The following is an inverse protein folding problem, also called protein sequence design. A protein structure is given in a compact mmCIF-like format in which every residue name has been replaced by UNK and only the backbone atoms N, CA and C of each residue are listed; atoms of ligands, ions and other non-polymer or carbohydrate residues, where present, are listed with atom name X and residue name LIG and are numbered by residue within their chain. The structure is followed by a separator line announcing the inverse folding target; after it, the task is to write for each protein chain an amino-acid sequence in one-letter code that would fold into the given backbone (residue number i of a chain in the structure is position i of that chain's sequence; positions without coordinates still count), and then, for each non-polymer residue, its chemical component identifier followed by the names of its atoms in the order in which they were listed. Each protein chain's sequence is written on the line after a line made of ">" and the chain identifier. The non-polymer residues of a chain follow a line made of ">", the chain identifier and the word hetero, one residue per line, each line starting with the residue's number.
data_IF_159028006109
#
_entry.id   IF_159028006109
#
_cell.length_a   1.000
_cell.length_b   1.000
_cell.length_c   1.000
_cell.angle_alpha   90.00
_cell.angle_beta   90.00
_cell.angle_gamma   90.00
#
_symmetry.space_group_name_H-M   'P 1'
#
loop_
_entity.id
_entity.type
_entity.pdbx_description
1 polymer ?
#
# COMPACT_ATOMS: atom_id res chain seq x y z
N UNK A 1 13.96 8.18 8.71
CA UNK A 1 14.05 8.28 7.27
C UNK A 1 15.22 8.69 6.82
N UNK A 2 15.64 7.95 5.61
CA UNK A 2 17.31 7.62 4.94
C UNK A 2 17.11 9.63 4.53
N UNK A 3 18.12 10.38 4.10
CA UNK A 3 18.45 11.34 3.63
C UNK A 3 18.39 11.14 2.22
N UNK A 4 17.61 12.19 1.59
CA UNK A 4 16.78 12.27 0.29
C UNK A 4 17.79 12.35 -0.97
N UNK A 5 18.03 11.41 -2.22
CA UNK A 5 18.79 11.54 -3.09
C UNK A 5 18.83 13.18 -3.77
N UNK A 6 20.23 13.53 -4.09
CA UNK A 6 20.37 14.66 -4.31
C UNK A 6 19.50 15.25 -5.53
N UNK A 7 18.84 16.06 -5.01
CA UNK A 7 17.82 16.73 -5.63
C UNK A 7 16.40 16.61 -5.50
N UNK A 8 16.11 15.52 -4.86
CA UNK A 8 14.87 15.16 -4.52
C UNK A 8 14.64 15.99 -2.93
N UNK A 9 13.22 16.22 -2.47
CA UNK A 9 12.37 16.60 -1.85
C UNK A 9 12.04 15.87 -1.03
N UNK A 10 12.35 15.35 0.31
CA UNK A 10 11.44 14.91 1.51
C UNK A 10 10.09 14.82 1.76
N UNK A 11 9.53 15.53 1.09
CA UNK A 11 8.08 15.81 1.19
C UNK A 11 7.35 15.63 0.05
N UNK A 12 7.58 14.77 -0.74
CA UNK A 12 7.80 14.05 -2.37
C UNK A 12 8.09 12.87 -2.10
N UNK A 13 8.16 12.36 -1.15
CA UNK A 13 8.83 10.64 -0.64
C UNK A 13 7.71 10.24 -0.28
N UNK A 14 7.36 8.44 -0.53
CA UNK A 14 6.58 7.63 0.37
C UNK A 14 6.31 8.32 1.39
N UNK A 15 4.93 8.14 2.42
CA UNK A 15 5.20 8.17 3.94
C UNK A 15 5.67 6.59 4.57
N UNK A 16 6.65 6.55 5.33
CA UNK A 16 7.10 5.12 5.72
C UNK A 16 7.10 4.95 7.39
N UNK A 17 7.83 4.14 7.79
CA UNK A 17 7.68 3.87 9.63
C UNK A 17 6.39 4.26 9.98
N UNK A 18 5.57 3.65 9.10
CA UNK A 18 3.90 4.07 9.69
C UNK A 18 3.40 2.69 9.88
N UNK A 19 2.68 2.48 11.33
CA UNK A 19 2.11 1.01 11.60
C UNK A 19 0.09 1.14 10.67
N UNK A 20 0.33 -0.23 10.44
CA UNK A 20 -1.07 -0.62 10.11
C UNK A 20 -2.08 0.17 10.33
N UNK A 21 -2.62 0.28 11.88
CA UNK A 21 -2.72 1.54 12.66
C UNK A 21 -3.57 2.41 12.00
N UNK A 22 -2.14 3.43 12.28
CA UNK A 22 -2.04 4.49 12.35
C UNK A 22 -2.34 5.00 9.97
N UNK A 23 -2.26 3.98 9.26
CA UNK A 23 -2.83 4.13 8.12
C UNK A 23 -4.22 4.27 8.04
N UNK A 24 -5.32 2.88 8.97
CA UNK A 24 -6.20 3.45 9.00
C UNK A 24 -6.62 4.77 9.70
N UNK A 25 -6.48 4.97 10.61
CA UNK A 25 -6.72 6.89 11.21
C UNK A 25 -6.32 7.66 10.37
N UNK A 26 -5.49 7.38 9.44
CA UNK A 26 -5.32 8.77 8.48
C UNK A 26 -5.93 8.53 7.36
N UNK A 27 -6.36 7.53 6.97
CA UNK A 27 -7.40 7.70 5.70
C UNK A 27 -8.40 8.13 6.32
N UNK A 28 -9.42 7.66 7.44
CA UNK A 28 -10.33 8.94 8.05
C UNK A 28 -9.96 10.28 7.90
N UNK A 29 -8.99 10.69 8.64
CA UNK A 29 -8.14 12.15 8.77
C UNK A 29 -8.41 12.69 7.28
N UNK A 30 -7.81 11.86 6.56
CA UNK A 30 -7.84 12.41 4.73
C UNK A 30 -9.06 12.60 4.39
N UNK A 31 -10.65 11.64 4.43
CA UNK A 31 -11.50 12.32 4.20
C UNK A 31 -12.36 13.22 4.86
N UNK A 32 -12.00 13.48 5.89
CA UNK A 32 -12.72 14.92 6.62
C UNK A 32 -12.09 15.67 6.19
N UNK A 33 -10.29 15.89 5.90
CA UNK A 33 -10.15 17.13 5.08
C UNK A 33 -10.11 17.53 3.70
N UNK A 34 -10.69 16.14 2.94
CA UNK A 34 -11.02 16.03 1.66
C UNK A 34 -12.56 17.14 1.92
N UNK A 35 -13.13 17.27 2.97
CA UNK A 35 -14.76 17.64 3.04
C UNK A 35 -15.77 16.91 2.81
N UNK A 36 -15.48 15.58 3.04
CA UNK A 36 -16.33 14.17 3.21
C UNK A 36 -17.09 14.16 4.09
N UNK A 37 -16.59 14.62 5.06
CA UNK A 37 -17.22 14.56 6.53
C UNK A 37 -17.18 13.11 7.24
N UNK A 38 -17.77 13.17 8.45
CA UNK A 38 -17.96 12.02 9.44
C UNK A 38 -18.38 10.55 8.79
N UNK A 39 -19.71 11.08 8.27
CA UNK A 39 -20.35 10.07 7.70
C UNK A 39 -19.86 8.80 6.43
N UNK A 40 -18.66 9.72 5.38
CA UNK A 40 -17.93 9.27 4.41
C UNK A 40 -16.73 8.48 5.11
N UNK A 41 -16.21 8.92 6.66
CA UNK A 41 -15.40 7.74 7.11
C UNK A 41 -15.47 6.82 6.92
N UNK A 42 -14.74 5.69 6.57
CA UNK A 42 -14.50 4.26 6.06
C UNK A 42 -14.43 3.49 7.69
N UNK A 43 -13.74 3.72 8.25
CA UNK A 43 -13.03 2.85 9.31
C UNK A 43 -14.24 3.48 10.75
N UNK A 44 -14.19 2.76 11.70
CA UNK A 44 -15.32 3.06 12.99
C UNK A 44 -14.21 2.00 14.32
N UNK A 45 -14.59 2.52 15.32
CA UNK A 45 -13.61 1.86 16.72
C UNK A 45 -14.87 0.64 17.13
N UNK A 46 -16.09 0.61 16.70
CA UNK A 46 -17.66 0.26 17.00
C UNK A 46 -18.30 -0.84 15.86
N UNK A 47 -18.57 -2.09 16.59
CA UNK A 47 -19.72 -2.63 15.70
C UNK A 47 -21.13 -2.25 14.73
N UNK A 48 -21.22 -0.98 15.66
CA UNK A 48 -22.34 -0.29 15.17
C UNK A 48 -22.32 0.75 14.03
N UNK A 49 -21.09 1.29 13.85
CA UNK A 49 -20.26 1.98 13.16
C UNK A 49 -21.05 3.55 13.60
N UNK A 50 -20.65 3.88 14.47
CA UNK A 50 -21.26 4.73 15.39
C UNK A 50 -20.09 5.85 15.66
N UNK A 51 -19.30 5.66 15.94
CA UNK A 51 -17.45 6.40 16.69
C UNK A 51 -16.60 6.03 15.62
N UNK A 52 -16.45 6.99 14.74
CA UNK A 52 -15.76 7.48 13.97
C UNK A 52 -13.90 6.95 14.67
N UNK A 53 -13.29 5.81 13.59
CA UNK A 53 -11.69 5.25 14.13
C UNK A 53 -11.10 6.74 14.21
N UNK A 54 -9.89 6.96 15.17
CA UNK A 54 -9.08 7.36 15.63
C UNK A 54 -7.78 7.46 15.61
N UNK A 55 -6.59 8.30 15.83
CA UNK A 55 -5.10 8.21 15.69
C UNK A 55 -5.28 7.38 17.49
N UNK A 56 -6.18 8.00 18.46
CA UNK A 56 -6.02 7.26 19.77
C UNK A 56 -6.56 5.65 19.50
N UNK A 57 -7.13 5.43 18.87
CA UNK A 57 -7.57 4.15 18.92
C UNK A 57 -6.58 3.71 17.80
N UNK A 58 -5.59 3.69 17.34
CA UNK A 58 -4.66 3.30 16.75
C UNK A 58 -3.66 3.20 17.62
N UNK A 59 -3.49 4.03 18.31
CA UNK A 59 -2.48 3.96 19.44
C UNK A 59 -2.67 2.71 20.69
N UNK A 60 -4.14 2.81 20.54
CA UNK A 60 -4.86 1.41 21.47
C UNK A 60 -4.64 0.19 20.67
N UNK A 61 -4.21 0.02 19.69
CA UNK A 61 -4.51 -1.29 18.52
C UNK A 61 -5.62 -1.87 18.44
N UNK A 62 -6.99 -0.79 18.34
CA UNK A 62 -8.28 -1.39 17.93
C UNK A 62 -8.40 -1.65 16.69
N UNK A 63 -9.09 -2.85 17.06
CA UNK A 63 -9.13 -3.43 14.79
C UNK A 63 -10.56 -2.17 15.14
N UNK A 64 -10.31 -1.90 13.81
CA UNK A 64 -11.50 -1.28 13.38
C UNK A 64 -12.61 -2.20 12.94
N UNK A 65 -13.81 -1.38 12.87
CA UNK A 65 -15.16 -2.14 11.97
C UNK A 65 -14.98 -1.12 10.37
N UNK A 66 -15.45 -1.51 9.44
CA UNK A 66 -15.63 -1.37 7.89
C UNK A 66 -16.92 -1.03 7.81
N UNK A 67 -17.36 0.27 6.89
CA UNK A 67 -18.39 0.95 6.42
C UNK A 67 -17.90 0.66 5.35
N UNK A 68 -17.89 -0.40 3.76
CA UNK A 68 -17.46 -0.42 3.08
C UNK A 68 -18.37 0.09 1.81
N UNK A 69 -19.81 0.68 2.21
CA UNK A 69 -20.33 1.83 1.47
C UNK A 69 -19.83 3.31 1.19
N UNK A 70 -19.26 3.50 2.29
CA UNK A 70 -18.69 4.77 2.70
C UNK A 70 -18.04 5.34 1.40
N UNK A 71 -18.07 6.86 1.14
CA UNK A 71 -17.04 7.61 -0.18
C UNK A 71 -15.46 7.88 0.64
N UNK A 72 -15.46 7.38 1.60
CA UNK A 72 -13.44 8.01 2.40
C UNK A 72 -12.67 7.34 1.51
N UNK A 73 -11.74 7.52 1.97
CA UNK A 73 -10.57 7.12 1.62
C UNK A 73 -10.25 6.03 2.90
N UNK A 74 -9.78 4.55 2.34
CA UNK A 74 -9.23 3.59 2.90
C UNK A 74 -7.97 3.18 2.19
N UNK A 75 -7.47 2.31 2.94
CA UNK A 75 -6.06 1.29 2.47
C UNK A 75 -7.37 0.13 1.27
N UNK A 76 -6.42 -0.07 0.17
CA UNK A 76 -7.18 -1.34 -0.69
C UNK A 76 -6.91 -2.31 -0.01
N UNK A 77 -7.91 -3.23 -0.81
CA UNK A 77 -8.03 -4.54 -0.91
C UNK A 77 -6.92 -5.27 -1.20
N UNK A 78 -6.26 -6.52 -1.11
CA UNK A 78 -5.36 -6.96 -1.82
C UNK A 78 -5.75 -7.26 -3.20
N UNK A 79 -6.59 -7.43 -3.35
CA UNK A 79 -6.96 -7.79 -4.83
C UNK A 79 -7.27 -6.83 -5.67
N UNK A 80 -7.89 -4.94 -5.27
CA UNK A 80 -7.76 -4.08 -5.59
C UNK A 80 -6.82 -3.33 -5.53
N UNK A 81 -5.43 -3.61 -5.08
CA UNK A 81 -4.05 -3.73 -5.02
C UNK A 81 -3.72 -4.20 -6.42
N UNK A 82 -3.76 -5.64 -6.45
CA UNK A 82 -3.27 -6.47 -7.26
C UNK A 82 -4.07 -6.36 -8.81
N UNK A 83 -5.23 -6.06 -8.81
CA UNK A 83 -6.13 -5.30 -9.98
C UNK A 83 -4.89 -3.69 -10.73
N UNK A 84 -4.71 -3.35 -9.67
CA UNK A 84 -4.10 -1.90 -10.21
C UNK A 84 -3.15 -1.97 -10.43
N UNK A 85 -2.17 -3.03 -10.00
CA UNK A 85 -0.83 -2.77 -10.08
C UNK A 85 -0.69 -3.70 -11.97
N UNK A 86 -1.31 -4.69 -11.85
CA UNK A 86 -1.82 -5.12 -13.25
C UNK A 86 -1.91 -3.67 -14.24
N UNK A 87 -2.42 -3.04 -14.27
CA UNK A 87 -2.32 -1.54 -15.17
C UNK A 87 -3.04 -2.53 -16.76
N UNK A 88 -3.99 -3.52 -16.79
CA UNK A 88 -4.33 -3.87 -17.92
C UNK A 88 -3.72 -4.97 -18.77
N UNK A 89 -2.38 -4.93 -17.99
CA UNK A 89 -1.69 -6.36 -18.87
C UNK A 89 -1.38 -7.47 -17.79
N UNK A 90 -0.98 -8.75 -18.26
CA UNK A 90 -0.42 -9.64 -17.79
C UNK A 90 0.66 -9.70 -17.30
N UNK A 91 1.58 -8.28 -16.87
CA UNK A 91 2.96 -8.44 -16.80
C UNK A 91 3.36 -8.79 -15.57
N UNK A 92 4.52 -9.51 -15.30
CA UNK A 92 4.86 -9.50 -14.14
C UNK A 92 5.37 -8.38 -13.23
N UNK A 93 5.68 -7.30 -13.38
CA UNK A 93 5.62 -5.65 -12.63
C UNK A 93 4.62 -4.93 -13.29
N UNK A 94 4.82 -4.14 -12.94
CA UNK A 94 4.09 -3.13 -12.78
C UNK A 94 4.44 -2.48 -14.01
N UNK A 95 4.14 -2.38 -15.33
CA UNK A 95 4.33 -1.62 -16.43
C UNK A 95 5.52 -2.76 -17.65
N UNK A 96 5.65 -3.81 -16.86
CA UNK A 96 6.31 -4.62 -17.92
C UNK A 96 6.72 -5.83 -17.73
N UNK A 97 6.95 -6.82 -18.09
CA UNK A 97 7.54 -8.01 -18.12
C UNK A 97 9.15 -8.41 -18.26
N UNK A 98 9.77 -7.82 -18.96
CA UNK A 98 11.15 -7.44 -18.89
C UNK A 98 11.28 -6.82 -17.49
N UNK A 99 12.47 -8.09 -17.20
CA UNK A 99 13.73 -7.77 -15.98
C UNK A 99 14.27 -6.47 -16.61
N UNK A 100 14.61 -6.40 -17.69
CA UNK A 100 16.11 -5.47 -18.12
C UNK A 100 15.01 -3.86 -18.40
N UNK A 101 13.94 -3.97 -18.52
CA UNK A 101 13.00 -2.73 -18.58
C UNK A 101 12.50 -2.22 -16.69
N UNK A 102 12.43 -3.03 -15.79
CA UNK A 102 12.28 -3.15 -14.40
C UNK A 102 12.39 -1.65 -13.91
N UNK A 103 13.65 -1.53 -14.49
CA UNK A 103 14.25 0.42 -13.81
C UNK A 103 14.02 1.47 -13.89
N UNK A 104 13.05 1.12 -15.30
CA UNK A 104 12.01 2.15 -15.37
C UNK A 104 10.63 2.23 -14.53
N UNK A 105 10.58 1.40 -14.48
CA UNK A 105 8.88 1.71 -13.83
C UNK A 105 8.96 1.66 -12.05
N UNK A 106 10.02 0.78 -11.45
CA UNK A 106 10.41 0.55 -10.09
C UNK A 106 11.81 1.13 -9.54
N UNK A 107 11.27 1.37 -8.44
CA UNK A 107 12.83 1.55 -7.27
C UNK A 107 12.86 0.62 -6.46
N UNK A 108 14.01 -0.47 -7.02
CA UNK A 108 14.29 -1.46 -6.18
C UNK A 108 16.01 -1.96 -6.04
N UNK A 109 16.55 -2.57 -4.94
CA UNK A 109 17.66 -3.23 -5.35
C UNK A 109 18.06 -4.45 -4.81
N UNK A 110 18.91 -4.96 -4.72
CA UNK A 110 19.51 -6.22 -4.15
C UNK A 110 20.95 -5.81 -3.66
N UNK A 111 21.34 -6.59 -2.28
CA UNK A 111 22.28 -6.04 -1.45
C UNK A 111 24.08 -5.73 -2.61
N UNK A 112 23.92 -6.30 -3.50
CA UNK A 112 24.83 -6.98 -4.28
C UNK A 112 24.38 -5.94 -5.63
N UNK A 113 23.83 -5.45 -6.37
CA UNK A 113 22.98 -4.39 -6.91
C UNK A 113 23.08 -5.44 -8.31
N UNK A 114 22.98 -6.77 -8.31
CA UNK A 114 23.15 -8.11 -9.21
C UNK A 114 21.75 -8.06 -10.11
N UNK A 115 20.94 -7.45 -10.03
CA UNK A 115 19.71 -7.60 -10.62
C UNK A 115 19.36 -6.56 -10.81
N UNK A 116 20.45 -5.41 -11.08
CA UNK A 116 20.18 -4.40 -12.14
C UNK A 116 19.20 -2.74 -11.33
N UNK A 117 18.93 -2.82 -10.39
CA UNK A 117 18.59 -2.10 -9.53
C UNK A 117 18.60 -1.24 -9.49
N UNK A 118 18.40 0.33 -8.78
CA UNK A 118 18.90 1.83 -8.57
C UNK A 118 18.44 2.42 -7.49
N UNK A 119 17.49 1.81 -6.85
CA UNK A 119 17.19 2.51 -5.46
C UNK A 119 18.15 2.92 -4.65
N UNK A 120 19.64 2.05 -4.44
CA UNK A 120 20.54 2.61 -3.91
C UNK A 120 20.00 3.02 -2.25
N UNK A 121 19.52 1.94 -1.65
CA UNK A 121 19.17 1.72 -0.02
C UNK A 121 18.27 3.08 0.31
N UNK A 122 17.50 3.40 -0.30
CA UNK A 122 16.85 4.44 0.17
C UNK A 122 15.24 4.54 -0.63
N UNK A 123 14.17 5.41 -0.21
CA UNK A 123 13.39 5.56 -0.86
C UNK A 123 13.48 6.76 -1.67
N UNK A 124 12.60 7.01 -2.60
CA UNK A 124 12.78 8.20 -3.81
C UNK A 124 11.40 8.80 -4.21
N UNK A 125 11.55 9.87 -4.26
CA UNK A 125 10.35 10.71 -5.10
C UNK A 125 9.54 10.04 -5.52
N UNK A 126 8.05 10.07 -4.97
CA UNK A 126 7.12 8.98 -6.19
C UNK A 126 7.35 10.16 -7.67
N UNK A 127 6.88 9.28 -8.09
CA UNK A 127 5.87 9.33 -9.66
C UNK A 127 7.34 9.63 -10.64
N UNK A 128 8.84 9.52 -10.14
CA UNK A 128 9.91 9.47 -11.05
C UNK A 128 10.01 8.59 -11.83
N UNK A 129 9.55 7.23 -11.56
CA UNK A 129 9.67 6.40 -12.81
C UNK A 129 8.44 6.33 -13.16
N UNK A 130 8.59 5.40 -15.09
CA UNK A 130 6.97 5.40 -15.78
C UNK A 130 5.60 4.40 -14.35
N UNK A 131 4.85 5.11 -15.04
CA UNK A 131 3.54 4.63 -14.58
C UNK A 131 2.96 3.14 -15.54
N UNK A 132 1.98 2.21 -14.85
CA UNK A 132 1.62 1.27 -15.54
C UNK A 132 0.59 2.10 -16.43
N UNK A 133 -0.09 0.64 -16.96
CA UNK A 133 -1.19 1.19 -17.86
C UNK A 133 -2.40 1.64 -17.43
N UNK A 134 -2.07 1.69 -16.60
CA UNK A 134 -3.31 2.81 -15.33
C UNK A 134 -3.06 3.85 -15.15
N UNK A 135 -2.28 4.29 -15.87
CA UNK A 135 -1.53 5.72 -15.06
C UNK A 135 -0.85 5.84 -13.80
N UNK A 136 -0.78 4.39 -13.47
CA UNK A 136 -0.34 4.13 -11.72
C UNK A 136 1.13 3.87 -11.54
N UNK A 137 1.73 5.11 -10.71
CA UNK A 137 3.46 5.16 -10.27
C UNK A 137 3.45 4.37 -9.14
N UNK A 138 4.30 3.63 -9.13
CA UNK A 138 5.38 2.96 -7.85
C UNK A 138 4.73 1.43 -7.52
N UNK A 139 3.69 0.78 -8.17
CA UNK A 139 3.15 0.20 -8.23
C UNK A 139 4.34 -1.14 -7.89
N UNK A 140 5.26 -1.01 -8.32
CA UNK A 140 6.44 -1.76 -8.40
C UNK A 140 7.70 -0.87 -7.56
N UNK A 141 8.12 -1.78 -6.52
CA UNK A 141 9.33 -0.70 -5.55
C UNK A 141 9.09 0.20 -5.18
N UNK A 142 10.13 1.29 -4.30
CA UNK A 142 10.16 2.29 -3.74
C UNK A 142 9.88 1.67 -2.02
N UNK A 143 8.16 1.66 -2.25
CA UNK A 143 7.91 1.31 -0.73
C UNK A 143 7.16 0.07 -0.46
N UNK A 144 6.80 -1.08 0.45
CA UNK A 144 5.98 -2.03 -0.03
C UNK A 144 4.61 -1.31 0.53
N UNK A 145 3.46 -1.29 0.66
CA UNK A 145 2.02 -1.06 0.75
C UNK A 145 0.96 -1.72 1.32
N UNK A 146 0.81 -1.37 2.76
CA UNK A 146 -0.23 -1.86 3.61
C UNK A 146 -1.45 -2.19 3.02
N UNK A 147 -1.91 -3.74 2.89
CA UNK A 147 -3.40 -3.67 2.37
C UNK A 147 -4.34 -3.96 3.45
N UNK A 148 -5.18 -3.26 3.44
CA UNK A 148 -6.70 -4.31 4.41
C UNK A 148 -6.65 -5.40 4.49
N UNK A 149 -6.32 -6.29 3.38
CA UNK A 149 -6.46 -8.00 4.35
C UNK A 149 -5.65 -8.48 5.06
N UNK A 150 -6.43 -9.58 6.25
CA UNK A 150 -5.30 -10.30 6.96
C UNK A 150 -4.65 -11.01 5.95
N UNK A 151 -3.33 -11.44 6.16
CA UNK A 151 -2.80 -12.66 5.79
C UNK A 151 -2.97 -13.95 6.12
N UNK A 152 -3.11 -14.92 4.68
CA UNK A 152 -3.68 -15.97 4.85
C UNK A 152 -3.05 -16.45 3.45
N UNK A 153 -2.25 -17.73 4.02
CA UNK A 153 -1.31 -18.64 2.95
C UNK A 153 -2.08 -18.74 2.04
N UNK A 154 -3.09 -19.48 1.82
CA UNK A 154 -4.46 -19.45 0.71
C UNK A 154 -4.81 -18.00 0.30
N UNK A 155 -5.02 -17.25 -0.85
CA UNK A 155 -5.71 -16.30 -1.18
C UNK A 155 -6.81 -16.87 -1.41
N UNK A 156 -8.19 -15.97 -1.12
CA UNK A 156 -9.64 -16.73 -1.27
C UNK A 156 -9.88 -16.49 -2.85
N UNK A 157 -10.36 -17.99 -3.34
CA UNK A 157 -10.41 -18.38 -4.68
C UNK A 157 -11.48 -17.09 -5.33
N UNK A 158 -11.21 -16.11 -4.95
CA UNK A 158 -11.94 -14.99 -5.66
C UNK A 158 -13.36 -14.82 -4.80
N UNK A 159 -14.15 -14.19 -5.92
CA UNK A 159 -15.41 -13.49 -5.48
C UNK A 159 -15.50 -11.96 -5.67
N UNK A 160 -17.25 -12.10 -5.68
CA UNK A 160 -17.43 -10.11 -5.87
C UNK A 160 -16.62 -9.85 -4.47
N UNK A 161 -15.85 -8.45 -5.10
CA UNK A 161 -15.10 -7.33 -3.89
C UNK A 161 -14.82 -8.17 -2.64
N UNK A 162 -13.66 -8.98 -2.55
CA UNK A 162 -12.55 -9.78 -1.73
C UNK A 162 -12.09 -9.13 -0.68
N UNK A 163 -12.23 -9.27 0.73
CA UNK A 163 -11.59 -8.46 1.75
C UNK A 163 -10.48 -9.36 2.43
N UNK A 164 -10.21 -10.17 2.00
CA UNK A 164 -9.23 -11.25 2.65
C UNK A 164 -10.14 -12.04 3.85
N UNK A 165 -9.35 -12.85 4.50
CA UNK A 165 -9.53 -13.66 5.95
C UNK A 165 -10.31 -12.65 6.95
N UNK A 166 -10.78 -13.38 7.65
CA UNK A 166 -12.05 -12.66 8.63
C UNK A 166 -10.88 -12.52 9.75
N UNK A 167 -9.72 -13.01 10.17
CA UNK A 167 -9.31 -12.66 11.12
C UNK A 167 -7.72 -13.04 10.75
N UNK A 168 -6.62 -12.89 11.68
CA UNK A 168 -5.16 -13.19 11.35
C UNK A 168 -4.16 -12.44 12.54
N UNK A 169 -2.87 -12.52 12.32
CA UNK A 169 -2.04 -12.05 13.35
C UNK A 169 -1.23 -10.86 12.36
N UNK A 170 -1.16 -11.20 10.72
CA UNK A 170 -0.11 -9.97 10.35
C UNK A 170 -1.27 -9.46 8.77
N UNK A 171 -0.88 -8.32 8.84
CA UNK A 171 -1.72 -7.79 7.44
C UNK A 171 -0.94 -8.28 6.05
N UNK A 172 -1.35 -8.12 5.00
CA UNK A 172 -1.16 -7.96 3.76
C UNK A 172 -0.07 -6.80 3.19
N UNK A 173 0.87 -6.79 2.71
CA UNK A 173 1.94 -6.08 1.68
C UNK A 173 2.12 -6.58 0.58
N UNK A 174 1.91 -5.29 -0.20
CA UNK A 174 2.52 -5.71 -1.81
C UNK A 174 3.23 -4.19 -2.02
N UNK A 175 4.12 -4.91 -3.54
CA UNK A 175 4.68 -4.31 -4.26
C UNK A 175 6.25 -4.00 -3.85
N UNK A 176 6.66 -4.59 -3.30
CA UNK A 176 8.22 -4.24 -2.70
C UNK A 176 9.04 -2.92 -2.26
N UNK A 177 9.94 -2.89 -1.87
CA UNK A 177 10.71 -1.84 -1.38
C UNK A 177 11.73 -1.56 -2.09
N UNK A 178 12.44 -0.66 -1.72
CA UNK A 178 14.32 0.13 -2.45
C UNK A 178 14.51 -0.83 -1.87
N UNK A 179 14.75 -1.85 -0.39
CA UNK A 179 15.84 -2.70 -0.18
C UNK A 179 15.63 -4.54 -0.66
N UNK A 180 14.90 -4.34 -1.74
CA UNK A 180 14.08 -5.62 -2.43
C UNK A 180 14.13 -5.96 -3.58
N UNK A 181 15.22 -7.47 -4.48
CA UNK A 181 15.32 -7.35 -5.41
C UNK A 181 13.91 -7.00 -6.49
N UNK A 182 14.35 -7.57 -7.69
CA UNK A 182 13.12 -7.68 -8.81
C UNK A 182 11.91 -8.75 -7.95
N UNK A 183 12.50 -9.81 -8.20
CA UNK A 183 11.08 -10.95 -7.73
C UNK A 183 10.00 -10.74 -6.99
N UNK A 184 10.50 -9.67 -5.65
CA UNK A 184 9.73 -9.07 -4.57
C UNK A 184 9.28 -8.25 -4.88
N UNK A 185 9.58 -7.44 -6.23
CA UNK A 185 8.70 -5.82 -6.85
C UNK A 185 7.57 -6.41 -7.73
N UNK A 186 7.79 -8.04 -8.40
CA UNK A 186 6.46 -8.64 -8.86
C UNK A 186 5.22 -8.09 -8.12
N UNK A 187 4.48 -8.00 -8.98
CA UNK A 187 2.71 -7.75 -8.94
C UNK A 187 2.11 -8.94 -8.09
N UNK A 188 2.55 -10.05 -8.26
CA UNK A 188 1.79 -11.28 -7.57
C UNK A 188 2.84 -11.50 -6.12
N UNK A 189 3.77 -10.99 -6.17
CA UNK A 189 4.61 -11.10 -4.37
C UNK A 189 3.92 -10.49 -3.51
N UNK A 190 3.58 -11.45 -2.11
CA UNK A 190 2.99 -10.99 -1.03
C UNK A 190 4.43 -10.96 0.24
N UNK A 191 3.70 -10.44 1.06
CA UNK A 191 4.44 -10.28 2.16
C UNK A 191 3.56 -10.03 3.51
N UNK A 192 3.62 -10.52 4.58
CA UNK A 192 2.81 -9.95 5.73
C UNK A 192 3.86 -9.08 6.82
N UNK A 193 2.99 -8.60 7.43
CA UNK A 193 3.80 -7.50 9.00
C UNK A 193 2.77 -7.28 9.92
N UNK A 194 3.13 -7.43 10.92
CA UNK A 194 2.35 -7.58 12.21
C UNK A 194 1.92 -5.92 12.00
N UNK A 195 0.64 -5.69 12.17
CA UNK A 195 -0.08 -4.46 12.45
C UNK A 195 0.65 -2.92 13.08
N UNK A 196 1.36 -3.63 13.78
CA UNK A 196 1.88 -2.51 15.08
C UNK A 196 3.53 -2.89 14.63
N UNK A 197 4.10 -2.63 13.56
CA UNK A 197 5.53 -2.58 12.75
C UNK A 197 5.47 -1.13 12.21
N UNK A 198 5.81 -0.34 12.66
CA UNK A 198 6.84 0.60 11.71
C UNK A 198 8.22 -0.08 11.05
N UNK A 199 8.08 -0.01 9.40
CA UNK A 199 9.37 -0.18 8.85
C UNK A 199 9.69 0.55 8.11
N UNK A 200 11.12 0.67 7.55
CA UNK A 200 11.71 2.26 6.56
C UNK A 200 11.33 1.73 5.91
N UNK A 201 10.68 0.86 5.11
CA UNK A 201 10.68 0.26 3.38
C UNK A 201 8.99 -0.18 3.03
N UNK A 202 8.69 0.34 4.15
CA UNK A 202 6.68 0.13 4.50
C UNK A 202 5.74 1.19 4.52
N UNK A 203 5.09 1.56 4.04
CA UNK A 203 4.04 2.78 3.76
C UNK A 203 2.57 2.17 3.48
N UNK A 204 2.05 3.30 2.46
CA UNK A 204 0.69 3.08 2.30
C UNK A 204 -0.01 3.71 0.97
N UNK A 205 -0.79 2.82 -0.20
CA UNK A 205 -1.52 3.72 -0.85
C UNK A 205 -2.70 4.07 -0.63
N UNK A 206 -3.48 5.01 -1.09
CA UNK A 206 -5.26 4.75 -0.55
C UNK A 206 -5.68 4.85 -1.82
N UNK A 207 -6.81 4.69 -1.41
CA UNK A 207 -8.06 4.58 -2.67
C UNK A 207 -9.12 5.01 -2.15
N UNK A 208 -10.50 5.87 -3.05
CA UNK A 208 -11.46 6.02 -2.62
C UNK A 208 -12.41 5.45 -3.51
N UNK A 209 -13.38 4.92 -2.46
CA UNK A 209 -14.79 4.69 -3.47
C UNK A 209 -16.10 5.39 -4.41
N UNK A 210 -15.87 5.18 -5.28
CA UNK A 210 -16.71 6.30 -6.14
C UNK A 210 -17.83 5.36 -6.07
N UNK A 211 -18.83 6.23 -5.40
CA UNK A 211 -20.47 5.92 -5.31
C UNK A 211 -20.58 5.53 -6.05
N UNK A 212 -21.36 3.59 -6.21
CA UNK A 212 -22.24 2.99 -6.92
C UNK A 212 -23.41 3.46 -7.36
#
# INVERSE_FOLDING_TARGET
>A
NSEPAKGEAQGKRPVENVMWFDCIAFCNELTKKAGLGDSECVYYSDAALSTVYTMSDANSYTVPQVKWGAKGFRLPTEAEWEWAAKGGKEYRWAGTDEQDELKKYAWYAWYDDSDGGDAKDKTHEVKKKQANGYGLYDMSGNVWEWCWDWYDDNTSDGGQDPTGAASGFSRVARGGGWDRNADNASRAYRVCSFPDEDIDNLGLRVVCSVGR
#
